data_IF_347924261824
#
_entry.id   IF_347924261824
#
_cell.length_a   1.000
_cell.length_b   1.000
_cell.length_c   1.000
_cell.angle_alpha   90.00
_cell.angle_beta   90.00
_cell.angle_gamma   90.00
#
_symmetry.space_group_name_H-M   'P 1'
#
loop_
_entity.id
_entity.type
_entity.pdbx_description
1 polymer ?
#
# COMPACT_ATOMS: atom_id res chain seq x y z
N UNK A 1 -22.04 1.82 -34.09
CA UNK A 1 -21.46 0.45 -33.32
C UNK A 1 -22.30 -0.04 -31.91
N UNK A 2 -22.62 -1.05 -32.39
CA UNK A 2 -23.53 -1.73 -31.35
C UNK A 2 -22.81 -1.37 -29.75
N UNK A 3 -23.95 -0.86 -28.89
CA UNK A 3 -23.40 -1.08 -27.13
C UNK A 3 -24.86 -2.77 -27.35
N UNK A 4 -24.20 -3.73 -26.71
CA UNK A 4 -24.76 -4.93 -26.13
C UNK A 4 -25.04 -4.96 -24.62
N UNK A 5 -25.77 -4.72 -23.69
CA UNK A 5 -25.57 -5.01 -22.86
C UNK A 5 -25.46 -6.03 -22.30
N UNK A 6 -24.76 -7.03 -21.77
CA UNK A 6 -24.68 -8.37 -21.10
C UNK A 6 -25.59 -8.29 -19.87
N UNK A 7 -26.54 -9.24 -19.27
CA UNK A 7 -27.57 -9.13 -18.47
C UNK A 7 -26.59 -10.59 -17.80
N UNK A 8 -26.35 -10.08 -16.88
CA UNK A 8 -25.80 -11.89 -15.91
C UNK A 8 -26.81 -11.53 -14.67
N UNK A 9 -27.54 -12.57 -14.66
CA UNK A 9 -28.37 -13.23 -14.07
C UNK A 9 -27.99 -13.20 -12.63
N UNK A 10 -28.97 -12.91 -11.21
CA UNK A 10 -28.48 -12.85 -9.87
C UNK A 10 -29.25 -14.26 -9.67
N UNK A 11 -29.10 -15.08 -10.09
CA UNK A 11 -29.73 -16.62 -9.91
C UNK A 11 -28.41 -17.18 -8.95
N UNK A 12 -28.94 -17.18 -7.33
CA UNK A 12 -28.01 -18.41 -6.28
C UNK A 12 -26.97 -18.25 -5.98
N UNK A 13 -26.68 -17.04 -5.35
CA UNK A 13 -25.53 -17.45 -3.62
C UNK A 13 -26.31 -18.75 -3.35
N UNK A 14 -25.98 -19.87 -2.90
CA UNK A 14 -25.74 -20.89 -1.96
C UNK A 14 -24.37 -20.98 -1.52
N UNK A 15 -24.35 -19.80 -0.84
CA UNK A 15 -22.80 -20.48 -0.04
C UNK A 15 -23.60 -21.21 1.48
N UNK A 16 -23.35 -23.03 1.18
CA UNK A 16 -23.62 -23.63 2.25
C UNK A 16 -22.12 -23.72 3.36
N UNK A 17 -22.07 -22.83 3.95
CA UNK A 17 -20.83 -23.00 5.40
C UNK A 17 -22.24 -23.26 6.42
N UNK A 18 -21.25 -24.34 7.52
CA UNK A 18 -22.18 -24.60 8.55
C UNK A 18 -22.22 -23.01 9.46
N UNK A 19 -23.46 -22.84 9.50
CA UNK A 19 -23.88 -22.17 10.47
C UNK A 19 -23.72 -22.30 12.15
N UNK A 20 -22.30 -21.89 12.82
CA UNK A 20 -22.30 -21.87 14.22
C UNK A 20 -20.74 -20.94 14.36
N UNK A 21 -20.35 -19.34 14.15
CA UNK A 21 -19.63 -18.97 15.32
C UNK A 21 -20.21 -17.71 15.33
N UNK A 22 -20.40 -17.36 16.63
CA UNK A 22 -20.90 -15.18 17.02
C UNK A 22 -19.88 -14.61 16.18
N UNK A 23 -21.14 -13.69 15.80
CA UNK A 23 -20.74 -12.72 14.91
C UNK A 23 -19.99 -11.51 15.77
N UNK A 24 -19.00 -11.35 15.57
CA UNK A 24 -18.21 -10.08 15.83
C UNK A 24 -16.85 -10.30 14.34
N UNK A 25 -17.14 -9.28 13.83
CA UNK A 25 -15.98 -8.90 13.11
C UNK A 25 -14.64 -8.88 13.61
N UNK A 26 -13.74 -9.74 13.49
CA UNK A 26 -12.63 -9.67 14.36
C UNK A 26 -11.51 -9.11 13.46
N UNK A 27 -11.25 -7.67 13.48
CA UNK A 27 -9.99 -7.49 12.84
C UNK A 27 -9.33 -8.32 12.60
N UNK A 28 -8.66 -8.96 13.32
CA UNK A 28 -7.80 -10.88 13.35
C UNK A 28 -8.25 -11.09 12.05
N UNK A 29 -9.46 -11.60 11.48
CA UNK A 29 -9.82 -12.51 10.34
C UNK A 29 -9.13 -11.90 8.93
N UNK A 30 -9.34 -10.68 9.36
CA UNK A 30 -9.19 -9.53 8.26
C UNK A 30 -7.76 -9.69 7.70
N UNK A 31 -6.39 -9.38 8.69
CA UNK A 31 -5.14 -9.64 8.68
C UNK A 31 -4.35 -11.38 8.61
N UNK A 32 -5.30 -12.07 9.55
CA UNK A 32 -5.09 -13.23 9.09
C UNK A 32 -5.39 -13.89 7.78
N UNK A 33 -6.41 -13.65 7.57
CA UNK A 33 -6.88 -14.04 5.54
C UNK A 33 -5.67 -13.69 4.77
N UNK A 34 -5.45 -12.78 5.08
CA UNK A 34 -4.62 -11.67 3.93
C UNK A 34 -2.77 -12.59 4.16
N UNK A 35 -2.76 -12.37 5.62
CA UNK A 35 -1.05 -13.33 5.92
C UNK A 35 -1.22 -14.79 4.95
N UNK A 36 -2.09 -15.49 5.46
CA UNK A 36 -2.30 -17.15 4.75
C UNK A 36 -2.79 -17.22 3.69
N UNK A 37 -3.55 -16.07 2.74
CA UNK A 37 -3.50 -15.98 1.21
C UNK A 37 -5.07 -16.83 1.30
N UNK A 38 -6.13 -16.67 2.27
CA UNK A 38 -7.43 -17.18 2.13
C UNK A 38 -8.37 -16.31 1.79
N UNK A 39 -8.75 -15.15 0.67
CA UNK A 39 -9.10 -14.57 -0.06
C UNK A 39 -9.49 -14.91 -1.46
N UNK A 40 -10.46 -14.18 -2.17
CA UNK A 40 -10.52 -14.79 -3.52
C UNK A 40 -9.95 -13.02 -4.30
N UNK A 41 -10.45 -12.15 -3.54
CA UNK A 41 -10.40 -10.73 -4.47
C UNK A 41 -9.84 -9.74 -2.35
N UNK A 42 -8.72 -9.13 -2.15
CA UNK A 42 -8.56 -8.08 -1.28
C UNK A 42 -7.91 -6.77 -1.52
N UNK A 43 -8.13 -5.94 -1.22
CA UNK A 43 -7.58 -4.24 -1.21
C UNK A 43 -6.81 -4.21 -0.44
N UNK A 44 -5.80 -4.36 -0.22
CA UNK A 44 -4.75 -3.99 0.49
C UNK A 44 -3.80 -2.67 0.01
N UNK A 45 -2.77 -1.97 1.03
CA UNK A 45 -2.24 -0.73 0.40
C UNK A 45 -0.90 -1.37 -0.35
N UNK A 46 -0.58 -0.46 -1.69
CA UNK A 46 0.30 -0.79 -2.57
C UNK A 46 0.56 0.44 -3.14
N UNK A 47 2.53 0.22 -2.40
CA UNK A 47 3.30 1.15 -3.23
C UNK A 47 4.09 0.76 -4.10
N UNK A 48 4.67 1.18 -5.51
CA UNK A 48 5.15 0.31 -6.27
C UNK A 48 6.58 1.39 -6.60
N UNK A 49 6.55 2.03 -6.47
CA UNK A 49 7.61 3.60 -6.44
C UNK A 49 7.31 4.67 -5.76
N UNK A 50 9.01 5.24 -5.02
CA UNK A 50 8.99 6.65 -4.21
C UNK A 50 8.62 7.71 -5.15
N UNK A 51 8.67 9.02 -4.15
CA UNK A 51 8.68 10.05 -4.62
C UNK A 51 9.86 10.78 -5.45
N UNK A 52 11.08 10.02 -5.22
CA UNK A 52 11.95 10.04 -6.06
C UNK A 52 12.25 9.36 -7.33
N UNK A 53 11.46 8.50 -7.44
CA UNK A 53 11.57 7.43 -8.56
C UNK A 53 12.03 6.20 -8.67
N UNK A 54 12.57 5.87 -7.17
CA UNK A 54 13.09 4.20 -6.90
C UNK A 54 12.11 3.56 -6.62
N UNK A 55 12.02 2.26 -7.04
CA UNK A 55 11.58 1.43 -6.85
C UNK A 55 11.85 -0.04 -5.87
N UNK A 56 13.05 -0.33 -6.08
CA UNK A 56 13.13 -1.31 -5.15
C UNK A 56 12.94 -1.11 -3.91
N UNK A 57 13.04 -0.44 -3.04
CA UNK A 57 12.58 -0.47 -1.76
C UNK A 57 11.25 -0.91 -1.15
N UNK A 58 10.20 -0.33 -2.32
CA UNK A 58 9.33 -0.69 -2.27
C UNK A 58 8.62 -1.90 -2.93
N UNK A 59 9.35 -2.53 -3.57
CA UNK A 59 8.86 -3.79 -4.47
C UNK A 59 9.96 -4.85 -4.44
N UNK A 60 10.61 -5.18 -3.42
CA UNK A 60 11.77 -5.81 -3.49
C UNK A 60 10.88 -7.14 -2.58
N UNK A 61 9.89 -7.00 -1.83
CA UNK A 61 8.91 -8.24 -1.26
C UNK A 61 8.44 -9.02 -2.48
N UNK A 62 8.44 -8.58 -3.31
CA UNK A 62 7.67 -9.46 -4.17
C UNK A 62 8.35 -10.59 -5.25
N UNK A 63 10.23 -10.19 -4.58
CA UNK A 63 10.66 -11.50 -5.16
C UNK A 63 10.27 -13.02 -4.91
N UNK A 64 10.87 -13.60 -6.22
CA UNK A 64 9.96 -14.89 -5.81
C UNK A 64 10.61 -15.94 -4.65
N UNK A 65 12.36 -15.85 -4.43
CA UNK A 65 12.51 -16.22 -3.01
C UNK A 65 11.94 -15.63 -1.68
N UNK A 66 10.93 -15.02 -1.73
CA UNK A 66 10.16 -14.18 -0.27
C UNK A 66 9.02 -15.15 -0.63
N UNK A 67 8.44 -15.67 -1.40
CA UNK A 67 6.80 -15.94 -1.57
C UNK A 67 6.34 -17.61 -0.70
N UNK A 68 5.58 -17.13 0.00
CA UNK A 68 4.63 -18.40 0.75
C UNK A 68 3.48 -18.88 -0.17
N UNK A 69 3.34 -20.09 -0.41
CA UNK A 69 1.91 -20.64 -0.36
C UNK A 69 0.70 -20.52 -0.05
N UNK A 70 -0.29 -20.74 -0.39
CA UNK A 70 -1.56 -20.58 0.21
C UNK A 70 -1.74 -21.30 1.11
N UNK A 71 -2.01 -20.58 2.55
CA UNK A 71 -2.51 -21.49 3.89
C UNK A 71 -0.63 -21.30 4.44
N UNK A 72 0.27 -20.86 4.05
CA UNK A 72 1.57 -20.59 4.42
C UNK A 72 1.48 -18.98 5.04
N UNK A 73 2.11 -18.77 5.84
CA UNK A 73 2.15 -16.89 6.59
C UNK A 73 2.93 -16.41 5.65
N UNK A 74 2.87 -15.17 5.04
CA UNK A 74 3.82 -14.30 4.90
C UNK A 74 4.77 -14.00 5.74
N UNK A 75 4.38 -13.59 6.80
CA UNK A 75 5.05 -12.69 7.86
C UNK A 75 6.06 -13.15 8.28
N UNK A 76 6.79 -14.66 7.82
CA UNK A 76 8.78 -15.30 8.06
C UNK A 76 9.45 -15.30 6.70
N UNK A 77 8.19 -14.40 5.81
CA UNK A 77 9.20 -14.33 4.81
C UNK A 77 10.26 -13.70 4.32
N UNK A 78 9.89 -12.04 4.95
CA UNK A 78 10.28 -11.39 4.53
C UNK A 78 10.08 -10.13 3.50
N UNK A 79 8.58 -11.29 2.51
CA UNK A 79 7.70 -10.36 1.54
C UNK A 79 7.39 -8.94 2.12
N UNK A 80 6.65 -9.06 3.30
CA UNK A 80 6.28 -8.21 3.90
C UNK A 80 4.64 -8.02 3.56
N UNK A 81 3.78 -6.86 3.05
CA UNK A 81 2.75 -6.49 2.60
C UNK A 81 2.50 -6.83 1.53
N UNK A 82 3.57 -7.20 0.68
CA UNK A 82 3.90 -7.37 -1.34
C UNK A 82 3.34 -9.05 -1.37
N UNK A 83 3.54 -10.20 -0.49
CA UNK A 83 3.35 -11.37 -0.46
C UNK A 83 2.34 -11.55 -0.45
N UNK A 84 1.20 -11.04 -0.31
CA UNK A 84 -0.31 -11.05 0.01
C UNK A 84 -0.61 -11.24 -1.31
N UNK A 85 -0.27 -10.80 -2.51
CA UNK A 85 -0.95 -11.19 -3.88
C UNK A 85 -0.76 -12.65 -4.43
N UNK A 86 0.43 -13.05 -3.57
CA UNK A 86 0.82 -14.43 -3.81
C UNK A 86 1.44 -15.12 -5.16
N UNK A 87 2.39 -13.36 -5.95
CA UNK A 87 2.86 -13.79 -7.40
C UNK A 87 4.16 -14.32 -6.77
N UNK A 88 3.97 -15.35 -7.51
CA UNK A 88 5.52 -16.29 -7.90
C UNK A 88 5.88 -16.30 -9.81
N UNK A 89 6.39 -15.42 -9.94
CA UNK A 89 6.67 -14.92 -11.39
C UNK A 89 8.37 -14.53 -10.85
N UNK A 90 8.96 -15.28 -12.03
CA UNK A 90 10.76 -15.28 -12.10
C UNK A 90 10.99 -14.15 -12.42
N UNK A 91 10.08 -13.89 -13.51
CA UNK A 91 10.54 -12.00 -14.67
C UNK A 91 10.40 -11.22 -13.22
N UNK A 92 9.44 -11.13 -12.07
CA UNK A 92 9.50 -9.69 -11.61
C UNK A 92 11.08 -10.02 -10.48
N UNK A 93 11.58 -11.14 -9.96
CA UNK A 93 12.89 -11.24 -9.67
C UNK A 93 13.86 -10.97 -10.57
N UNK A 94 14.05 -11.02 -11.82
CA UNK A 94 15.01 -10.75 -12.79
C UNK A 94 14.74 -8.75 -12.86
N UNK A 95 13.83 -8.29 -12.87
CA UNK A 95 13.63 -6.95 -12.99
C UNK A 95 14.53 -6.70 -11.50
N UNK A 96 14.08 -7.01 -9.91
CA UNK A 96 14.20 -6.76 -8.85
C UNK A 96 15.86 -6.99 -8.59
N UNK A 97 16.27 -8.20 -9.21
CA UNK A 97 17.57 -8.30 -9.14
C UNK A 97 18.27 -7.04 -9.65
N UNK A 98 17.88 -6.81 -10.98
CA UNK A 98 18.15 -5.92 -11.94
C UNK A 98 18.74 -4.28 -11.17
N UNK A 99 17.88 -3.93 -10.46
CA UNK A 99 17.81 -2.82 -9.90
C UNK A 99 18.61 -2.50 -8.61
N UNK A 100 18.95 -4.19 -7.94
CA UNK A 100 20.07 -3.97 -6.63
C UNK A 100 21.03 -3.20 -7.07
N UNK A 101 22.01 -3.12 -7.81
CA UNK A 101 23.28 -2.49 -8.16
C UNK A 101 23.31 -0.88 -8.33
N UNK A 102 21.76 -0.50 -8.93
CA UNK A 102 21.59 0.49 -9.39
C UNK A 102 21.34 1.82 -8.08
N UNK A 103 22.02 2.65 -8.61
CA UNK A 103 22.25 3.95 -7.70
C UNK A 103 20.57 4.72 -7.78
N UNK A 104 19.66 5.35 -6.84
CA UNK A 104 18.36 5.57 -7.42
C UNK A 104 18.44 7.08 -7.47
N UNK A 105 19.81 7.53 -8.10
CA UNK A 105 20.08 9.21 -8.72
C UNK A 105 20.62 8.99 -9.84
N UNK A 106 20.69 7.63 -10.52
CA UNK A 106 21.03 7.55 -11.91
C UNK A 106 19.85 7.50 -13.15
N UNK A 107 20.09 7.69 -14.00
CA UNK A 107 19.33 7.92 -14.76
C UNK A 107 18.60 7.21 -15.49
N UNK A 108 19.43 5.55 -15.18
CA UNK A 108 18.71 4.33 -16.11
C UNK A 108 17.92 3.79 -14.96
N UNK A 109 17.64 4.12 -13.56
CA UNK A 109 17.02 3.45 -12.83
C UNK A 109 15.36 4.34 -12.86
N UNK A 110 15.40 5.32 -13.25
CA UNK A 110 13.79 5.66 -13.93
C UNK A 110 13.34 5.11 -15.32
N UNK A 111 14.16 4.71 -16.17
CA UNK A 111 13.98 3.55 -16.94
C UNK A 111 13.77 2.27 -16.72
N UNK A 112 14.47 1.73 -16.47
CA UNK A 112 13.88 0.25 -15.16
C UNK A 112 13.00 0.31 -14.41
N UNK A 113 12.39 1.20 -13.83
CA UNK A 113 11.46 1.17 -13.13
C UNK A 113 10.19 1.38 -13.93
N UNK A 114 10.17 1.99 -15.26
CA UNK A 114 8.86 1.94 -16.19
C UNK A 114 9.23 0.85 -17.02
N UNK A 115 9.72 0.26 -17.22
CA UNK A 115 9.52 -1.38 -18.13
C UNK A 115 9.31 -2.45 -16.99
N UNK A 116 9.83 -2.33 -15.80
CA UNK A 116 8.87 -3.36 -14.47
C UNK A 116 7.89 -2.37 -14.09
N UNK A 117 7.40 -1.50 -14.39
CA UNK A 117 5.78 -1.16 -14.21
C UNK A 117 5.30 -1.49 -15.62
N UNK A 118 5.50 -1.63 -16.38
CA UNK A 118 4.93 -1.59 -17.94
C UNK A 118 4.54 -3.35 -17.43
N UNK A 119 5.38 -3.96 -17.23
CA UNK A 119 5.32 -5.28 -16.73
C UNK A 119 4.37 -6.13 -16.26
N UNK A 120 4.17 -5.36 -14.76
CA UNK A 120 3.16 -5.13 -13.96
C UNK A 120 2.01 -5.07 -14.36
N UNK A 121 1.37 -4.06 -15.16
CA UNK A 121 0.55 -3.86 -15.92
C UNK A 121 0.08 -4.43 -17.26
N UNK A 122 1.30 -5.13 -17.92
CA UNK A 122 0.59 -6.54 -18.74
C UNK A 122 0.07 -7.66 -18.28
N UNK A 123 0.61 -8.43 -17.28
CA UNK A 123 0.29 -9.42 -16.49
C UNK A 123 -0.85 -9.09 -15.61
N UNK A 124 -1.18 -8.24 -15.43
CA UNK A 124 -2.90 -7.71 -14.53
C UNK A 124 -2.79 -8.15 -13.26
N UNK A 125 -1.24 -7.67 -12.53
CA UNK A 125 -1.52 -8.25 -10.85
C UNK A 125 -2.34 -7.96 -9.95
N UNK A 126 -2.69 -6.98 -10.27
CA UNK A 126 -3.58 -5.85 -9.18
C UNK A 126 -4.48 -5.27 -10.61
N UNK A 127 -5.42 -5.01 -9.84
CA UNK A 127 -6.19 -3.88 -9.86
C UNK A 127 -6.03 -2.73 -10.03
N UNK A 128 -5.85 -1.69 -10.26
CA UNK A 128 -5.91 -0.36 -9.40
C UNK A 128 -6.84 0.65 -9.37
N UNK A 129 -7.71 0.46 -8.69
CA UNK A 129 -9.12 0.65 -8.27
C UNK A 129 -9.31 2.41 -8.29
N UNK A 130 -8.26 2.95 -7.01
CA UNK A 130 -8.37 4.64 -6.86
C UNK A 130 -6.31 4.55 -6.45
N UNK A 131 -6.48 5.96 -6.81
CA UNK A 131 -5.32 6.59 -6.39
C UNK A 131 -5.63 7.23 -4.16
N UNK A 132 -4.81 7.02 -3.51
CA UNK A 132 -4.77 7.37 -2.55
C UNK A 132 -4.56 9.28 -1.72
N UNK A 133 -5.84 9.49 -1.71
CA UNK A 133 -5.48 10.98 -1.08
C UNK A 133 -5.75 11.19 0.38
N UNK A 134 -4.54 11.45 1.24
CA UNK A 134 -4.49 12.04 2.27
C UNK A 134 -5.52 12.91 2.50
N UNK A 135 -6.74 12.74 3.38
CA UNK A 135 -7.22 13.49 3.77
C UNK A 135 -6.77 14.00 5.19
N UNK A 136 -6.40 15.29 5.43
CA UNK A 136 -6.35 15.37 6.77
C UNK A 136 -6.79 16.26 7.09
N UNK A 137 -6.94 15.97 8.45
CA UNK A 137 -8.27 17.07 9.50
C UNK A 137 -7.29 17.49 10.59
N UNK A 138 -7.36 18.65 11.13
CA UNK A 138 -6.74 18.79 12.69
C UNK A 138 -8.16 20.11 13.04
N UNK A 139 -8.03 20.16 14.80
CA UNK A 139 -8.55 20.94 15.36
C UNK A 139 -7.96 22.12 16.19
N UNK A 140 -7.91 23.33 15.64
CA UNK A 140 -6.85 24.64 16.30
C UNK A 140 -7.15 24.80 17.25
N UNK A 141 -8.26 24.62 17.92
CA UNK A 141 -8.93 24.74 19.39
C UNK A 141 -7.81 25.14 20.64
N UNK A 142 -6.87 24.36 20.23
CA UNK A 142 -5.68 23.99 21.60
C UNK A 142 -4.11 24.42 20.87
N UNK A 143 -4.31 24.33 19.79
CA UNK A 143 -2.72 24.34 19.03
C UNK A 143 -2.96 24.58 17.67
N UNK A 144 -2.24 25.41 17.25
CA UNK A 144 -1.99 25.76 16.20
C UNK A 144 -0.42 25.87 15.01
N UNK A 145 -0.39 26.47 13.91
CA UNK A 145 0.73 25.98 13.04
C UNK A 145 0.93 24.71 12.77
N UNK A 146 0.13 24.45 12.45
CA UNK A 146 -0.01 22.79 11.80
C UNK A 146 0.56 23.32 10.09
N UNK A 147 1.53 22.33 9.65
CA UNK A 147 1.94 22.82 8.38
C UNK A 147 0.77 22.35 7.50
N UNK A 148 0.52 23.23 6.10
CA UNK A 148 -0.92 23.80 5.29
C UNK A 148 -0.08 23.28 3.78
N UNK A 149 -1.00 23.05 3.07
CA UNK A 149 -0.71 23.29 1.35
C UNK A 149 0.52 24.37 1.34
N UNK A 150 -0.15 25.82 1.80
CA UNK A 150 0.21 26.89 2.13
C UNK A 150 2.22 27.18 2.39
N UNK A 151 2.20 26.32 3.31
CA UNK A 151 3.29 26.24 4.01
C UNK A 151 3.51 25.23 4.43
N UNK A 152 4.37 23.98 3.07
CA UNK A 152 4.31 22.68 3.68
C UNK A 152 6.08 22.21 4.03
N UNK A 153 5.49 22.76 5.65
CA UNK A 153 7.30 22.22 5.90
C UNK A 153 7.47 20.85 6.59
N UNK A 154 6.14 19.87 6.70
CA UNK A 154 6.23 18.11 7.08
C UNK A 154 4.69 17.98 6.34
N UNK A 155 4.36 17.00 6.09
CA UNK A 155 3.59 15.75 5.83
C UNK A 155 2.92 16.15 7.66
N UNK A 156 1.54 16.79 7.87
CA UNK A 156 0.59 16.47 9.23
C UNK A 156 -0.01 15.55 9.50
N UNK A 157 0.30 14.60 8.50
CA UNK A 157 -0.83 13.21 9.10
C UNK A 157 -0.06 12.38 10.41
N UNK A 158 -0.85 12.46 11.13
CA UNK A 158 -0.15 12.02 12.61
C UNK A 158 -0.59 10.28 12.35
N UNK A 159 -1.29 9.61 11.48
CA UNK A 159 -1.08 8.34 11.88
C UNK A 159 0.06 7.51 10.57
N UNK A 160 0.65 8.40 9.87
CA UNK A 160 1.89 8.45 8.91
C UNK A 160 2.79 9.31 9.43
N UNK A 161 4.34 8.46 8.52
CA UNK A 161 5.43 8.37 9.33
C UNK A 161 5.70 10.47 9.59
N UNK A 162 5.33 11.07 8.90
CA UNK A 162 5.38 12.36 8.86
C UNK A 162 4.97 12.96 10.45
N UNK A 163 3.32 13.30 10.77
CA UNK A 163 2.88 14.30 11.61
C UNK A 163 3.55 13.89 13.02
N UNK A 164 4.60 12.92 12.82
CA UNK A 164 5.08 12.62 14.16
C UNK A 164 6.30 13.56 15.15
N UNK A 165 6.58 14.49 13.59
CA UNK A 165 7.65 15.74 13.70
C UNK A 165 6.42 17.19 13.10
N UNK A 166 5.27 17.14 12.57
CA UNK A 166 4.78 17.76 12.75
C UNK A 166 3.72 18.61 14.14
N UNK A 167 3.83 17.49 14.75
CA UNK A 167 3.61 18.18 16.17
C UNK A 167 4.70 18.88 17.07
N UNK A 168 5.65 18.31 16.59
CA UNK A 168 6.75 19.27 17.29
C UNK A 168 7.54 20.82 17.04
N UNK A 169 6.08 21.60 15.84
CA UNK A 169 6.20 22.79 15.41
C UNK A 169 5.11 23.28 15.81
N UNK A 170 4.11 22.83 16.65
CA UNK A 170 2.87 22.90 17.68
C UNK A 170 2.93 24.16 18.18
N UNK A 171 2.20 25.03 18.06
CA UNK A 171 2.41 25.98 19.49
C UNK A 171 0.79 26.23 20.25
N UNK A 172 0.92 26.23 21.78
CA UNK A 172 -0.07 25.98 22.31
C UNK A 172 -1.20 27.81 22.13
N UNK A 173 -2.51 27.41 21.76
CA UNK A 173 -2.84 28.40 22.05
C UNK A 173 -3.21 29.57 22.73
N UNK A 174 -2.82 30.82 22.89
CA UNK A 174 -2.35 31.77 23.74
C UNK A 174 -1.38 31.18 24.81
N UNK A 175 -0.12 30.71 24.27
CA UNK A 175 1.35 30.60 25.29
C UNK A 175 1.72 31.49 24.30
N UNK A 176 2.56 32.64 25.29
CA UNK A 176 3.17 33.36 24.90
C UNK A 176 4.54 32.76 24.43
N UNK A 177 5.43 32.84 22.91
CA UNK A 177 6.75 32.29 22.89
C UNK A 177 7.82 32.80 23.48
N UNK A 178 8.15 32.85 24.41
CA UNK A 178 9.49 33.35 25.04
C UNK A 178 10.67 33.08 23.45
N UNK A 179 10.87 33.98 23.09
CA UNK A 179 11.82 34.36 22.08
C UNK A 179 13.02 33.89 22.90
N UNK A 180 13.76 32.87 22.64
CA UNK A 180 15.40 32.89 23.03
C UNK A 180 16.06 33.27 21.81
#
# INVERSE_FOLDING_TARGET
MLILPFYLSLERFSLSYPRSFPLLPERNVWNQNNEVGQFDVSTPWYSYVKANGDSWSEVRGMHPDLYAPIGESTNSTGSGFLGIGRINDPQIGEYIDAMVPVNPDDPTNFAMVQEFLQYTVEQMYNITTISFKKFVTWDERFWTGFPTAEEPAVMPLYWFQGGKYAIQSLEPVGGTTSSN
#
